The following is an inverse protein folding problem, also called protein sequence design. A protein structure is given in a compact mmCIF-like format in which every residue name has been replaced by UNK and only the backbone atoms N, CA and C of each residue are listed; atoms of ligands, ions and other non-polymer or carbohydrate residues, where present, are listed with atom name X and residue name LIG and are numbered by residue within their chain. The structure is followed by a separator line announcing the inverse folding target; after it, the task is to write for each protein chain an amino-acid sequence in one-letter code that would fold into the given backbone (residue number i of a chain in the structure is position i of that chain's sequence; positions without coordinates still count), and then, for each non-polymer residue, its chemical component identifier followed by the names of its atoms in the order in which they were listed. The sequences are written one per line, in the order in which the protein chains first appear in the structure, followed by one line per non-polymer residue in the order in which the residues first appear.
data_IF_793591816208
#
_entry.id   IF_793591816208
#
_cell.length_a   1.000
_cell.length_b   1.000
_cell.length_c   1.000
_cell.angle_alpha   90.00
_cell.angle_beta   90.00
_cell.angle_gamma   90.00
#
_symmetry.space_group_name_H-M   'P 1'
#
loop_
_entity.id
_entity.type
_entity.pdbx_description
1 polymer ?
#
# COMPACT_ATOMS: atom_id res chain seq x y z
N UNK A 1 0.79 16.36 -4.97
CA UNK A 1 0.88 16.02 -3.83
C UNK A 1 2.59 15.87 -3.37
N UNK A 2 3.47 16.20 -2.51
CA UNK A 2 4.69 15.59 -1.89
C UNK A 2 4.66 14.24 -1.82
N UNK A 3 5.52 13.25 -2.66
CA UNK A 3 5.80 11.68 -2.36
C UNK A 3 5.96 11.42 -0.76
N UNK A 4 5.52 10.49 -0.10
CA UNK A 4 5.61 9.64 0.89
C UNK A 4 5.61 8.66 1.37
N UNK A 5 6.11 7.56 -0.14
CA UNK A 5 6.70 6.72 -0.26
C UNK A 5 7.67 6.58 -1.84
N UNK A 6 8.06 4.92 -1.12
CA UNK A 6 8.53 4.80 -3.56
C UNK A 6 8.56 3.75 -3.07
N UNK A 7 7.90 2.68 -3.83
CA UNK A 7 7.93 1.08 -4.36
C UNK A 7 8.21 0.01 -4.74
N UNK A 8 9.09 0.76 -5.92
CA UNK A 8 10.28 0.11 -6.42
C UNK A 8 11.71 0.45 -6.14
N UNK A 9 12.96 -0.91 -6.65
CA UNK A 9 14.05 -0.47 -6.14
C UNK A 9 14.78 0.77 -6.67
N UNK A 10 14.53 1.05 -7.87
CA UNK A 10 14.65 2.68 -8.86
C UNK A 10 14.49 3.60 -8.52
N UNK A 11 13.62 3.59 -7.84
CA UNK A 11 12.83 5.28 -7.04
C UNK A 11 13.42 5.50 -5.57
N UNK A 12 13.39 3.72 -5.03
CA UNK A 12 14.29 3.83 -3.71
C UNK A 12 15.18 4.45 -3.55
N UNK A 13 15.91 4.24 -4.75
CA UNK A 13 18.13 4.51 -5.02
C UNK A 13 17.90 5.53 -5.47
N UNK A 14 16.94 5.99 -6.35
CA UNK A 14 17.23 7.47 -6.75
C UNK A 14 17.01 8.38 -5.78
N UNK A 15 16.04 7.97 -4.81
CA UNK A 15 15.68 9.12 -3.56
C UNK A 15 16.92 8.98 -2.50
N UNK A 16 17.10 7.97 -2.25
CA UNK A 16 17.77 7.82 -1.06
C UNK A 16 19.38 8.20 -1.72
N UNK A 17 20.27 8.74 -2.78
CA UNK A 17 21.29 9.20 -3.21
C UNK A 17 21.29 10.32 -2.57
N UNK A 18 20.59 10.78 -2.21
CA UNK A 18 20.19 12.05 -1.92
C UNK A 18 20.03 12.31 -0.45
N UNK A 19 20.09 11.58 0.63
CA UNK A 19 20.10 11.16 1.64
C UNK A 19 21.38 10.69 2.68
N UNK A 20 21.47 11.05 3.99
CA UNK A 20 22.46 10.44 4.52
C UNK A 20 22.14 8.97 5.39
N UNK A 21 22.43 7.56 5.31
CA UNK A 21 22.53 6.76 6.35
C UNK A 21 22.39 7.48 7.55
N UNK A 22 21.61 7.02 8.66
CA UNK A 22 22.19 7.24 9.89
C UNK A 22 22.33 5.98 10.87
N UNK A 23 20.86 5.12 10.36
CA UNK A 23 20.91 3.82 10.92
C UNK A 23 20.28 2.83 10.40
N UNK A 24 20.99 1.78 10.65
CA UNK A 24 20.62 0.39 10.14
C UNK A 24 20.14 -1.10 11.61
N UNK A 25 19.38 -1.56 10.95
CA UNK A 25 18.65 -2.29 12.00
C UNK A 25 17.93 -3.89 11.39
N UNK A 26 17.41 -4.56 12.26
CA UNK A 26 17.03 -6.08 11.63
C UNK A 26 18.20 -6.23 10.65
N UNK A 27 19.25 -6.81 11.29
CA UNK A 27 20.33 -7.47 10.68
C UNK A 27 20.55 -7.05 9.05
N UNK A 28 20.53 -5.32 9.17
CA UNK A 28 20.59 -5.07 7.58
C UNK A 28 19.09 -4.86 6.29
N UNK A 29 18.47 -5.33 7.00
CA UNK A 29 16.86 -5.23 5.84
C UNK A 29 16.43 -4.31 6.17
N UNK A 30 16.13 -3.68 7.26
CA UNK A 30 16.35 -1.78 7.75
C UNK A 30 16.65 -0.74 7.71
N UNK A 31 16.85 0.35 6.83
CA UNK A 31 17.68 1.25 7.39
C UNK A 31 17.15 2.88 7.21
N UNK A 32 17.62 3.35 8.07
CA UNK A 32 17.18 5.01 8.24
C UNK A 32 17.99 5.99 7.39
N UNK A 33 17.36 6.87 6.74
CA UNK A 33 18.14 7.53 5.88
C UNK A 33 17.64 9.00 6.21
N UNK A 34 18.15 10.34 6.52
CA UNK A 34 18.14 11.85 6.92
C UNK A 34 17.60 12.66 5.77
N UNK A 35 17.15 13.05 5.66
CA UNK A 35 17.53 14.29 4.52
C UNK A 35 17.03 15.40 5.44
N UNK A 36 18.84 16.37 5.05
CA UNK A 36 19.66 17.16 5.86
C UNK A 36 18.31 18.34 5.47
N UNK A 37 17.80 18.26 4.27
CA UNK A 37 17.01 20.20 3.81
C UNK A 37 15.95 20.35 4.42
N UNK A 38 15.19 18.97 4.12
CA UNK A 38 13.93 18.91 4.98
C UNK A 38 13.83 18.40 6.58
N UNK A 39 14.88 18.35 7.05
CA UNK A 39 14.77 17.09 8.39
C UNK A 39 14.21 16.16 8.81
N UNK A 40 13.60 15.65 7.65
CA UNK A 40 12.45 14.14 7.07
C UNK A 40 13.38 13.08 7.30
N UNK A 41 12.81 11.93 8.09
CA UNK A 41 13.61 10.95 8.16
C UNK A 41 12.61 9.49 7.46
N UNK A 42 13.36 8.76 6.80
CA UNK A 42 12.96 8.14 5.82
C UNK A 42 13.36 6.40 5.88
N UNK A 43 12.26 5.49 6.05
CA UNK A 43 12.77 4.39 6.56
C UNK A 43 12.38 3.45 5.03
N UNK A 44 13.73 2.91 4.57
CA UNK A 44 14.27 1.77 3.27
C UNK A 44 13.89 0.71 4.38
N UNK A 45 12.92 -0.53 3.99
CA UNK A 45 12.51 -1.71 4.20
C UNK A 45 12.53 -3.28 3.12
N UNK A 46 12.68 -4.10 3.67
CA UNK A 46 12.70 -5.40 2.38
C UNK A 46 11.15 -5.81 2.81
N UNK A 47 10.23 -5.84 1.26
CA UNK A 47 9.03 -6.23 1.38
C UNK A 47 9.18 -7.63 1.96
N UNK A 48 9.39 -8.59 1.39
CA UNK A 48 9.70 -10.06 1.05
C UNK A 48 10.73 -10.69 0.71
N UNK A 49 11.32 -11.06 2.00
CA UNK A 49 12.91 -11.38 1.86
C UNK A 49 13.02 -12.39 1.20
N UNK A 50 11.91 -13.33 1.16
CA UNK A 50 11.74 -14.82 0.66
C UNK A 50 11.56 -14.63 -1.20
N UNK A 51 11.75 -13.44 -1.65
CA UNK A 51 11.89 -13.50 -3.35
C UNK A 51 12.74 -12.61 -3.69
N UNK A 52 13.70 -12.18 -2.33
CA UNK A 52 14.66 -11.24 -3.13
C UNK A 52 14.42 -9.36 -2.55
N UNK A 53 15.68 -8.25 -3.05
CA UNK A 53 15.52 -7.88 -2.32
C UNK A 53 14.91 -6.35 -3.57
N UNK A 54 13.64 -6.83 -2.72
CA UNK A 54 12.38 -5.36 -3.11
C UNK A 54 12.13 -4.75 -2.04
N UNK A 55 12.50 -3.36 -2.19
CA UNK A 55 12.41 -2.46 -0.94
C UNK A 55 11.87 -1.63 -1.30
N UNK A 56 10.86 -1.04 -0.19
CA UNK A 56 10.24 0.19 0.25
C UNK A 56 10.73 1.07 0.48
N UNK A 57 10.68 2.31 0.53
CA UNK A 57 11.28 3.49 1.28
C UNK A 57 10.10 4.39 1.39
N UNK A 58 9.66 4.49 2.85
CA UNK A 58 8.66 5.26 3.68
C UNK A 58 8.69 6.71 4.29
N UNK A 59 8.52 7.48 4.21
CA UNK A 59 8.43 8.55 5.31
C UNK A 59 8.31 8.31 6.68
N UNK A 60 9.26 8.22 7.78
CA UNK A 60 9.36 7.64 8.69
C UNK A 60 9.23 8.90 9.64
N UNK A 61 9.56 9.84 9.93
CA UNK A 61 9.35 11.03 10.67
C UNK A 61 9.30 12.47 9.81
N UNK A 62 8.01 13.02 9.77
CA UNK A 62 6.55 12.42 11.10
C UNK A 62 6.61 10.84 10.13
N UNK A 63 5.87 10.55 11.06
CA UNK A 63 5.39 8.92 10.65
C UNK A 63 3.98 9.21 10.22
N UNK A 64 3.82 8.18 9.03
CA UNK A 64 2.41 8.55 7.97
C UNK A 64 1.13 7.68 9.25
N UNK A 65 0.31 8.66 9.34
CA UNK A 65 -0.98 7.70 9.84
C UNK A 65 -1.68 6.97 8.78
N UNK A 66 -2.67 6.31 9.26
CA UNK A 66 -3.44 5.45 8.15
C UNK A 66 -4.35 5.91 7.18
N UNK A 67 -4.88 7.22 7.92
CA UNK A 67 -5.44 7.53 6.66
C UNK A 67 -4.63 8.34 6.00
N UNK A 68 -3.32 8.96 6.34
CA UNK A 68 -2.32 9.64 5.24
C UNK A 68 -1.96 8.26 3.95
N UNK A 69 -1.98 7.03 4.67
CA UNK A 69 -1.49 5.95 3.63
C UNK A 69 -2.87 6.22 2.86
N UNK A 70 -4.09 6.06 2.89
CA UNK A 70 -5.58 5.65 2.49
C UNK A 70 -5.68 7.18 1.67
N UNK A 71 -5.52 7.90 2.05
CA UNK A 71 -5.20 9.19 0.71
C UNK A 71 -3.94 9.46 0.25
N UNK A 72 -2.72 8.95 -0.09
CA UNK A 72 -1.86 8.62 -0.76
C UNK A 72 -2.75 7.64 -1.60
N UNK A 73 -2.83 6.19 -1.40
CA UNK A 73 -3.12 5.33 -2.33
C UNK A 73 -4.10 5.75 -3.28
N UNK A 74 -5.51 6.57 -2.85
CA UNK A 74 -6.11 7.40 -3.62
C UNK A 74 -5.86 8.43 -4.41
N UNK A 75 -4.56 9.40 -3.94
CA UNK A 75 -4.57 11.05 -4.57
C UNK A 75 -3.41 10.67 -5.33
N UNK A 76 -2.31 9.55 -4.96
CA UNK A 76 -0.86 9.88 -5.91
C UNK A 76 -1.25 9.21 -7.43
N UNK A 77 -0.62 10.31 -7.96
CA UNK A 77 0.06 10.26 -8.91
C UNK A 77 0.83 8.89 -10.01
N UNK A 78 1.62 8.53 -8.86
CA UNK A 78 2.93 7.52 -8.89
C UNK A 78 2.37 6.41 -8.79
N UNK A 79 2.52 5.57 -9.72
CA UNK A 79 2.00 4.59 -9.54
C UNK A 79 2.88 3.46 -8.68
N UNK A 80 3.74 3.62 -8.48
CA UNK A 80 4.61 2.60 -7.49
C UNK A 80 4.13 3.68 -5.97
N UNK A 81 4.33 4.67 -5.96
CA UNK A 81 3.32 5.00 -4.21
C UNK A 81 2.28 4.48 -3.91
N UNK A 82 1.47 4.24 -5.22
CA UNK A 82 0.05 3.88 -5.13
C UNK A 82 0.08 2.68 -4.19
N UNK A 83 1.17 1.71 -4.95
CA UNK A 83 1.06 0.18 -5.11
C UNK A 83 1.41 0.29 -3.35
N UNK A 84 2.57 1.00 -3.01
CA UNK A 84 3.39 1.25 -2.15
C UNK A 84 2.35 1.01 -0.78
N UNK A 85 1.81 2.31 -0.70
CA UNK A 85 0.38 2.48 0.39
C UNK A 85 -0.60 1.23 0.30
N UNK A 86 -0.97 0.74 -0.97
CA UNK A 86 -1.71 -0.63 -1.14
C UNK A 86 -1.21 -1.53 -0.20
N UNK A 87 0.12 -1.90 -0.35
CA UNK A 87 0.61 -3.00 0.20
C UNK A 87 0.73 -2.89 1.87
N UNK A 88 0.71 -1.42 2.12
CA UNK A 88 1.35 -1.41 3.78
C UNK A 88 -0.02 -1.50 4.31
N UNK A 89 -1.00 -0.92 3.58
CA UNK A 89 -2.09 -0.92 4.11
C UNK A 89 -2.99 -2.52 4.29
N UNK A 90 -2.75 -3.60 3.52
CA UNK A 90 -2.59 -5.07 3.66
C UNK A 90 -1.82 -5.41 4.83
N UNK A 91 -0.88 -4.96 5.09
CA UNK A 91 0.01 -5.93 6.41
C UNK A 91 -0.74 -5.25 8.05
N UNK A 92 -1.59 -4.19 7.57
CA UNK A 92 -2.59 -3.72 8.77
C UNK A 92 -3.66 -4.70 9.73
N UNK A 93 -3.41 -4.95 10.94
CA UNK A 93 -4.38 -5.85 11.57
C UNK A 93 -6.03 -5.18 11.36
N UNK A 94 -6.21 -4.26 10.77
CA UNK A 94 -7.63 -3.87 10.30
C UNK A 94 -7.80 -3.77 9.18
N UNK A 95 -7.45 -4.35 8.05
CA UNK A 95 -7.21 -4.28 6.57
C UNK A 95 -8.70 -4.33 6.07
N UNK A 96 -9.61 -5.22 6.51
CA UNK A 96 -11.00 -5.35 5.81
C UNK A 96 -11.75 -4.05 6.00
N UNK A 97 -11.48 -3.24 7.17
CA UNK A 97 -12.22 -2.02 7.27
C UNK A 97 -11.68 -0.86 6.57
N UNK A 98 -10.16 -1.48 6.27
CA UNK A 98 -9.79 -0.40 4.79
C UNK A 98 -9.81 -0.67 3.86
N UNK A 99 -10.34 -1.84 2.95
CA UNK A 99 -10.43 -2.49 2.41
C UNK A 99 -11.78 -1.12 1.45
N UNK A 100 -13.22 -1.59 2.37
CA UNK A 100 -14.40 -0.47 2.26
C UNK A 100 -13.65 0.89 2.02
N UNK A 101 -13.24 1.55 2.94
CA UNK A 101 -12.98 2.52 2.57
C UNK A 101 -12.47 3.44 1.53
N UNK A 102 -10.84 1.97 0.54
CA UNK A 102 -10.58 2.31 -0.56
C UNK A 102 -11.41 1.94 -1.94
N UNK A 103 -12.06 0.97 -1.66
CA UNK A 103 -12.93 0.71 -2.71
C UNK A 103 -14.26 1.65 -3.03
N UNK A 104 -14.46 2.18 -1.66
CA UNK A 104 -15.71 3.74 -2.19
C UNK A 104 -14.87 4.33 -2.32
N UNK A 105 -13.42 4.91 -2.21
CA UNK A 105 -13.06 6.05 -2.84
C UNK A 105 -12.71 5.78 -4.07
N UNK A 106 -12.25 4.79 -4.66
CA UNK A 106 -12.28 4.39 -6.18
C UNK A 106 -13.51 4.41 -6.39
N UNK A 107 -14.47 3.94 -6.38
CA UNK A 107 -15.83 4.04 -6.85
C UNK A 107 -16.21 5.34 -7.16
N UNK A 108 -16.18 6.28 -6.29
CA UNK A 108 -15.82 8.05 -6.19
C UNK A 108 -15.52 8.66 -7.39
N UNK A 109 -14.69 8.08 -7.46
CA UNK A 109 -13.51 8.25 -8.65
C UNK A 109 -13.96 8.07 -9.82
N UNK A 110 -14.49 7.02 -10.13
CA UNK A 110 -14.64 6.73 -11.48
C UNK A 110 -16.18 7.10 -11.65
N UNK A 111 -16.78 7.40 -10.66
CA UNK A 111 -18.55 7.66 -10.95
C UNK A 111 -18.07 9.30 -11.39
N UNK A 112 -16.89 9.72 -11.18
CA UNK A 112 -16.97 11.40 -11.01
C UNK A 112 -16.51 11.50 -12.63
N UNK A 113 -16.10 10.27 -13.23
CA UNK A 113 -15.93 10.44 -14.83
C UNK A 113 -14.65 11.21 -15.02
N UNK A 114 -13.82 11.21 -14.51
CA UNK A 114 -12.44 12.22 -14.82
C UNK A 114 -11.06 11.05 -14.31
N UNK A 115 -11.22 9.80 -15.35
CA UNK A 115 -10.39 8.87 -15.18
C UNK A 115 -9.24 9.16 -16.37
N UNK A 116 -8.39 9.31 -16.35
CA UNK A 116 -7.02 9.39 -17.68
C UNK A 116 -6.19 7.85 -17.30
N UNK A 117 -5.86 7.63 -18.17
CA UNK A 117 -4.82 5.93 -18.83
C UNK A 117 -3.88 6.11 -17.02
N UNK A 118 -3.66 6.97 -16.70
CA UNK A 118 -2.37 6.91 -15.55
C UNK A 118 -3.12 6.90 -14.26
N UNK A 119 -4.12 7.33 -14.09
CA UNK A 119 -4.91 7.09 -13.00
C UNK A 119 -5.98 5.74 -13.04
N UNK A 120 -6.15 4.96 -14.01
CA UNK A 120 -6.54 3.90 -14.10
C UNK A 120 -5.88 2.98 -13.96
N UNK A 121 -4.06 2.96 -14.21
CA UNK A 121 -3.37 2.22 -13.89
C UNK A 121 -3.06 2.62 -12.30
N UNK A 122 -2.94 3.40 -11.74
CA UNK A 122 -3.18 3.57 -10.57
C UNK A 122 -3.87 2.55 -9.14
N UNK A 123 -5.46 2.67 -10.20
CA UNK A 123 -6.38 1.72 -9.23
C UNK A 123 -6.09 0.41 -9.69
N UNK A 124 -5.64 -0.04 -11.01
CA UNK A 124 -5.56 -1.41 -11.25
C UNK A 124 -3.64 -2.24 -9.94
N UNK A 125 -3.11 -0.90 -9.96
CA UNK A 125 -2.19 -1.79 -9.24
C UNK A 125 -2.46 -0.94 -7.52
N UNK A 126 -3.55 -0.41 -6.97
CA UNK A 126 -3.72 -0.59 -5.61
C UNK A 126 -4.52 -1.33 -5.26
N UNK A 127 -5.22 -2.11 -6.14
CA UNK A 127 -6.54 -3.24 -6.34
C UNK A 127 -5.21 -4.28 -6.07
N UNK A 128 -4.55 -4.24 -6.75
CA UNK A 128 -3.10 -5.54 -6.74
C UNK A 128 -2.52 -5.77 -5.60
N UNK A 129 -1.90 -4.57 -5.39
CA UNK A 129 -0.84 -4.66 -4.13
C UNK A 129 -1.30 -4.33 -2.51
N UNK A 130 -3.02 -4.04 -2.26
CA UNK A 130 -3.64 -4.31 -1.23
C UNK A 130 -4.81 -5.38 -1.54
N UNK A 131 -4.17 -6.47 -1.96
CA UNK A 131 -5.01 -7.51 -2.42
C UNK A 131 -6.39 -7.63 -2.48
N UNK A 132 -6.85 -6.21 -3.06
CA UNK A 132 -8.64 -6.59 -2.49
C UNK A 132 -9.17 -7.05 -3.55
N UNK A 133 -8.85 -7.89 -4.56
CA UNK A 133 -9.10 -8.86 -5.41
C UNK A 133 -9.15 -10.38 -5.19
N UNK A 134 -8.37 -10.77 -4.03
CA UNK A 134 -8.39 -12.06 -3.16
C UNK A 134 -9.52 -12.36 -2.39
N UNK A 135 -10.09 -13.22 -2.44
CA UNK A 135 -11.03 -14.22 -1.63
C UNK A 135 -10.90 -14.96 -0.54
N UNK A 136 -9.60 -14.98 -0.49
CA UNK A 136 -9.24 -15.54 0.69
C UNK A 136 -8.29 -14.93 1.02
N UNK A 137 -8.16 -14.37 2.85
CA UNK A 137 -7.13 -14.30 3.77
C UNK A 137 -6.50 -15.54 4.84
N UNK A 138 -5.70 -15.87 3.95
CA UNK A 138 -4.78 -16.84 5.02
C UNK A 138 -4.49 -16.71 6.29
N UNK A 139 -4.14 -15.77 6.92
CA UNK A 139 -3.80 -15.06 8.41
C UNK A 139 -5.01 -15.40 8.69
N UNK A 140 -6.22 -15.70 8.73
CA UNK A 140 -7.52 -15.61 9.63
C UNK A 140 -7.95 -16.94 10.04
N UNK A 141 -7.51 -17.90 8.81
CA UNK A 141 -7.77 -19.29 9.26
C UNK A 141 -7.44 -19.73 10.29
N UNK A 142 -5.66 -19.87 10.66
CA UNK A 142 -5.45 -20.07 11.90
C UNK A 142 -5.26 -19.94 13.42
N UNK A 143 -6.40 -18.61 13.43
CA UNK A 143 -6.59 -17.92 14.47
C UNK A 143 -8.21 -18.18 15.29
N UNK A 144 -8.83 -18.45 14.32
CA UNK A 144 -10.11 -17.72 14.87
C UNK A 144 -11.16 -18.94 14.50
N UNK A 145 -12.52 -19.54 15.85
CA UNK A 145 -13.59 -20.06 15.26
C UNK A 145 -14.14 -19.85 14.09
N UNK A 146 -14.71 -20.75 13.80
CA UNK A 146 -15.42 -21.34 12.44
C UNK A 146 -16.26 -20.26 11.88
N UNK A 147 -17.19 -20.12 13.00
CA UNK A 147 -17.98 -18.89 12.45
C UNK A 147 -17.58 -17.50 12.02
N UNK A 148 -16.34 -17.24 13.32
CA UNK A 148 -15.40 -15.56 12.43
C UNK A 148 -15.23 -15.99 11.31
N UNK A 149 -14.33 -17.37 11.01
CA UNK A 149 -13.63 -17.30 9.95
C UNK A 149 -14.57 -17.13 8.39
N UNK A 150 -16.06 -18.08 8.61
CA UNK A 150 -17.02 -17.62 7.64
C UNK A 150 -17.79 -16.40 7.50
N UNK A 151 -17.80 -15.49 8.92
CA UNK A 151 -17.99 -14.56 8.81
C UNK A 151 -16.95 -13.63 7.91
N UNK A 152 -15.65 -13.32 8.09
CA UNK A 152 -14.84 -12.75 7.04
C UNK A 152 -14.74 -13.82 5.84
N UNK A 153 -14.87 -14.51 5.57
CA UNK A 153 -14.35 -15.27 4.24
C UNK A 153 -16.11 -14.44 3.21
N UNK A 154 -16.93 -14.21 3.95
CA UNK A 154 -17.81 -13.51 3.29
C UNK A 154 -18.01 -12.14 3.19
N UNK A 155 -17.12 -11.23 4.00
CA UNK A 155 -17.11 -9.77 3.65
C UNK A 155 -15.47 -10.09 2.62
N UNK A 156 -14.80 -10.52 3.08
CA UNK A 156 -13.63 -10.93 1.96
C UNK A 156 -14.23 -11.58 0.35
N UNK A 157 -14.96 -12.10 0.34
CA UNK A 157 -15.89 -12.06 -0.46
C UNK A 157 -16.73 -10.95 -1.50
N UNK A 158 -16.87 -10.30 -0.29
CA UNK A 158 -17.82 -9.01 -1.04
C UNK A 158 -17.01 -8.33 -1.89
N UNK A 159 -15.24 -7.80 -1.05
CA UNK A 159 -14.61 -7.06 -1.37
C UNK A 159 -14.15 -7.13 -2.45
N UNK A 160 -13.54 -8.63 -2.88
CA UNK A 160 -13.43 -9.28 -3.91
C UNK A 160 -14.52 -8.83 -5.25
N UNK A 161 -15.04 -9.34 -4.78
CA UNK A 161 -16.59 -9.06 -5.91
C UNK A 161 -16.43 -7.43 -6.03
N UNK A 162 -16.80 -6.42 -5.67
CA UNK A 162 -16.35 -4.90 -5.93
C UNK A 162 -15.20 -4.66 -6.53
N UNK A 163 -14.14 -5.16 -6.03
CA UNK A 163 -12.89 -5.20 -6.92
C UNK A 163 -12.59 -5.65 -8.13
N UNK A 164 -12.99 -6.69 -8.33
CA UNK A 164 -13.45 -7.54 -9.69
C UNK A 164 -14.32 -6.78 -10.66
N UNK A 165 -14.60 -5.98 -10.08
CA UNK A 165 -16.18 -5.51 -10.94
C UNK A 165 -15.36 -4.22 -11.51
N UNK A 166 -14.93 -3.20 -10.38
CA UNK A 166 -13.96 -2.35 -10.77
C UNK A 166 -12.89 -2.27 -12.13
N UNK A 167 -12.38 -3.16 -11.89
CA UNK A 167 -11.27 -3.57 -12.74
C UNK A 167 -11.63 -4.02 -14.26
N UNK A 168 -12.67 -5.20 -14.25
CA UNK A 168 -13.63 -4.92 -15.68
C UNK A 168 -14.18 -3.76 -15.94
N UNK A 169 -14.33 -2.80 -15.26
CA UNK A 169 -14.51 -1.29 -15.81
C UNK A 169 -13.67 -0.60 -16.23
N UNK A 170 -12.50 -0.59 -15.77
CA UNK A 170 -11.50 0.66 -16.17
C UNK A 170 -10.82 -0.01 -17.43
#
# INVERSE_FOLDING_TARGET
MKRRLFGTNKAVEDKIANLNRIDVFDDGWSEVYLDRETNEKWLKYVIDPDRGNFYHLVLFEPKLSKNDLIQVALQSEHKDEVAAAGKRLFLTENFLFYSYELLDGIEQKIHAGDLDENRKECIKNLIISAQLNNRVNNNTILKNSKEVVDAEYSLQSEIADRAESILNSL
#
